data_IF_126651428634
#
_entry.id   IF_126651428634
#
_cell.length_a   1.000
_cell.length_b   1.000
_cell.length_c   1.000
_cell.angle_alpha   90.00
_cell.angle_beta   90.00
_cell.angle_gamma   90.00
#
_symmetry.space_group_name_H-M   'P 1'
#
loop_
_entity.id
_entity.type
_entity.pdbx_description
1 polymer ?
#
# COMPACT_ATOMS: atom_id res chain seq x y z
N UNK A 1 -34.09 59.36 -23.70
CA UNK A 1 -32.77 59.33 -25.22
C UNK A 1 -31.70 58.72 -24.09
N UNK A 2 -31.61 57.50 -23.81
CA UNK A 2 -30.36 56.34 -24.88
C UNK A 2 -29.38 56.90 -24.00
N UNK A 3 -28.39 55.79 -23.89
CA UNK A 3 -28.26 54.11 -24.32
C UNK A 3 -27.14 53.77 -23.82
N UNK A 4 -27.42 52.16 -23.97
CA UNK A 4 -25.62 51.42 -23.56
C UNK A 4 -25.36 50.76 -22.02
N UNK A 5 -26.26 49.36 -22.27
CA UNK A 5 -24.81 48.43 -21.67
C UNK A 5 -23.33 48.21 -21.49
N UNK A 6 -23.14 47.63 -20.65
CA UNK A 6 -22.38 46.65 -20.37
C UNK A 6 -22.03 45.63 -18.91
N UNK A 7 -22.10 44.49 -19.89
CA UNK A 7 -21.34 43.46 -18.51
C UNK A 7 -20.42 43.51 -17.51
N UNK A 8 -19.72 43.57 -16.65
CA UNK A 8 -18.56 42.89 -16.33
C UNK A 8 -18.67 42.54 -14.69
N UNK A 9 -17.66 40.95 -15.38
CA UNK A 9 -17.96 40.22 -13.79
C UNK A 9 -17.27 40.86 -12.96
N UNK A 10 -17.07 40.27 -11.51
CA UNK A 10 -16.49 39.71 -10.35
C UNK A 10 -17.02 38.59 -9.64
N UNK A 11 -16.96 37.67 -10.37
CA UNK A 11 -16.44 36.22 -9.69
C UNK A 11 -15.22 36.26 -8.84
N UNK A 12 -15.13 36.51 -7.80
CA UNK A 12 -13.77 36.52 -7.02
C UNK A 12 -13.59 35.20 -7.14
N UNK A 13 -12.80 34.64 -7.63
CA UNK A 13 -12.31 33.31 -8.01
C UNK A 13 -11.67 32.76 -6.05
N UNK A 14 -12.39 32.01 -5.11
CA UNK A 14 -11.78 31.55 -4.34
C UNK A 14 -10.89 30.56 -4.63
N UNK A 15 -9.52 30.77 -4.78
CA UNK A 15 -8.49 29.90 -5.25
C UNK A 15 -8.49 28.49 -3.81
N UNK A 16 -8.68 27.72 -4.21
CA UNK A 16 -8.78 26.42 -3.00
C UNK A 16 -7.14 26.51 -3.02
N UNK A 17 -6.45 27.16 -1.87
CA UNK A 17 -5.24 26.36 -1.27
C UNK A 17 -5.51 25.15 -0.68
N UNK A 18 -5.82 23.48 -1.27
CA UNK A 18 -5.36 22.60 -1.04
C UNK A 18 -4.02 22.43 -0.51
N UNK A 19 -3.95 22.93 0.95
CA UNK A 19 -2.31 22.29 1.39
C UNK A 19 -2.49 20.85 0.97
N UNK A 20 -1.21 20.84 0.07
CA UNK A 20 -0.29 19.85 0.05
C UNK A 20 -0.12 18.99 1.23
N UNK A 21 -0.62 17.11 1.21
CA UNK A 21 0.00 16.65 2.34
C UNK A 21 1.40 16.78 2.03
N UNK A 22 2.34 16.80 3.40
CA UNK A 22 3.52 16.44 2.99
C UNK A 22 4.27 15.74 1.75
N UNK A 23 4.15 16.00 0.66
CA UNK A 23 4.52 15.65 -0.63
C UNK A 23 6.49 15.21 -0.32
N UNK A 24 7.11 13.90 -0.13
CA UNK A 24 8.10 13.29 0.11
C UNK A 24 8.85 14.03 -0.75
N UNK A 25 9.19 15.18 -1.58
CA UNK A 25 9.65 15.43 -2.64
C UNK A 25 11.52 15.03 -3.25
N UNK A 26 11.85 13.95 -3.77
CA UNK A 26 13.02 13.63 -4.11
C UNK A 26 13.93 15.17 -4.64
N UNK A 27 14.70 15.58 -4.55
CA UNK A 27 15.44 16.71 -5.29
C UNK A 27 13.95 17.73 -6.26
N UNK A 28 12.74 17.80 -5.13
CA UNK A 28 11.64 18.53 -6.09
C UNK A 28 10.59 17.61 -6.75
N UNK A 29 11.25 16.07 -7.50
CA UNK A 29 10.47 15.59 -8.06
C UNK A 29 9.71 14.79 -7.30
N UNK A 30 8.29 14.27 -7.76
CA UNK A 30 7.23 13.57 -7.48
C UNK A 30 6.95 12.31 -8.18
N UNK A 31 8.04 11.41 -6.56
CA UNK A 31 7.92 9.92 -6.82
C UNK A 31 7.06 9.01 -7.33
N UNK A 32 5.37 9.76 -7.28
CA UNK A 32 4.36 8.68 -7.40
C UNK A 32 3.78 9.34 -8.78
N UNK A 33 4.47 10.34 -9.03
CA UNK A 33 3.96 10.43 -10.77
C UNK A 33 4.56 9.85 -11.67
N UNK A 34 4.50 9.33 -12.74
CA UNK A 34 5.36 8.74 -13.76
C UNK A 34 4.52 7.65 -14.60
N UNK A 35 5.37 6.69 -14.81
CA UNK A 35 4.91 5.82 -15.70
C UNK A 35 5.93 4.65 -15.51
N UNK A 36 4.98 3.39 -16.16
CA UNK A 36 5.56 2.06 -15.98
C UNK A 36 6.58 1.90 -17.55
N UNK A 37 8.20 1.05 -16.97
CA UNK A 37 9.03 1.42 -18.43
C UNK A 37 9.46 0.26 -18.55
N UNK A 38 9.76 -0.38 -19.31
CA UNK A 38 10.74 -1.63 -19.37
C UNK A 38 12.19 -1.72 -18.91
N UNK A 39 12.13 -2.50 -18.07
CA UNK A 39 13.84 -2.72 -17.66
C UNK A 39 14.31 -3.80 -17.50
N UNK A 40 15.72 -4.14 -18.50
CA UNK A 40 16.33 -5.48 -18.08
C UNK A 40 17.13 -5.92 -16.89
N UNK A 41 17.46 -4.46 -16.18
CA UNK A 41 17.49 -4.85 -14.87
C UNK A 41 16.60 -5.57 -13.17
N UNK A 42 15.50 -5.87 -14.08
CA UNK A 42 14.06 -5.90 -13.50
C UNK A 42 14.09 -7.71 -13.99
N UNK A 43 13.76 -8.79 -13.10
CA UNK A 43 12.86 -8.28 -11.23
C UNK A 43 14.48 -7.77 -10.76
N UNK A 44 14.07 -7.55 -9.41
CA UNK A 44 14.99 -7.23 -8.16
C UNK A 44 16.04 -8.68 -7.75
N UNK A 45 14.90 -9.80 -7.77
CA UNK A 45 15.53 -11.12 -7.25
C UNK A 45 14.73 -11.92 -8.17
N UNK A 46 15.16 -12.80 -8.06
CA UNK A 46 14.42 -14.44 -7.80
C UNK A 46 13.61 -14.91 -7.50
N UNK A 47 12.20 -14.92 -7.17
CA UNK A 47 11.20 -15.31 -6.04
C UNK A 47 11.37 -16.42 -5.39
N UNK A 48 11.56 -17.93 -6.84
CA UNK A 48 11.81 -19.01 -6.61
C UNK A 48 13.03 -18.97 -5.57
N UNK A 49 13.86 -17.86 -4.72
CA UNK A 49 15.24 -18.51 -4.34
C UNK A 49 14.50 -17.93 -2.50
N UNK A 50 13.34 -17.30 -2.86
CA UNK A 50 12.81 -16.81 -1.00
C UNK A 50 12.17 -18.09 -1.06
N UNK A 51 12.30 -19.01 0.26
CA UNK A 51 11.52 -19.96 0.18
C UNK A 51 10.43 -19.52 0.92
N UNK A 52 10.33 -18.70 1.90
CA UNK A 52 9.47 -17.73 2.80
C UNK A 52 7.91 -17.28 2.26
N UNK A 53 8.58 -17.09 0.39
CA UNK A 53 7.25 -16.38 0.14
C UNK A 53 6.02 -17.23 -0.82
N UNK A 54 5.02 -16.34 -0.83
CA UNK A 54 3.13 -16.87 -1.31
C UNK A 54 3.38 -16.58 -2.39
N UNK A 55 3.51 -15.68 -2.67
CA UNK A 55 3.00 -15.19 -3.94
C UNK A 55 3.85 -15.28 -5.49
N UNK A 56 4.61 -16.30 -5.18
CA UNK A 56 5.62 -16.85 -6.29
C UNK A 56 4.70 -17.27 -7.61
N UNK A 57 4.12 -16.17 -8.68
CA UNK A 57 3.22 -16.57 -9.40
C UNK A 57 3.90 -17.65 -10.65
N UNK A 58 4.83 -17.37 -10.80
CA UNK A 58 5.94 -18.23 -11.55
C UNK A 58 6.14 -20.15 -11.17
N UNK A 59 6.64 -20.26 -9.92
CA UNK A 59 6.51 -21.35 -9.16
C UNK A 59 4.91 -21.93 -9.06
N UNK A 60 3.79 -21.20 -9.11
CA UNK A 60 2.60 -21.28 -9.13
C UNK A 60 2.07 -21.58 -10.90
N UNK A 61 2.82 -21.42 -11.83
CA UNK A 61 2.74 -22.40 -13.01
C UNK A 61 1.87 -20.63 -14.11
N UNK A 62 2.48 -19.76 -13.51
CA UNK A 62 2.14 -18.68 -14.21
C UNK A 62 3.49 -18.73 -15.67
N UNK A 63 3.20 -18.17 -16.74
CA UNK A 63 3.78 -19.02 -18.48
C UNK A 63 4.63 -17.73 -18.58
N UNK A 64 3.58 -16.26 -18.09
CA UNK A 64 4.22 -15.01 -19.30
C UNK A 64 5.54 -14.44 -17.98
N UNK A 65 6.50 -13.16 -18.83
CA UNK A 65 7.75 -13.10 -17.49
C UNK A 65 7.58 -11.94 -18.10
N UNK A 66 7.20 -10.91 -18.87
CA UNK A 66 7.20 -9.66 -18.85
C UNK A 66 6.63 -8.66 -17.96
N UNK A 67 5.48 -8.87 -17.14
CA UNK A 67 5.08 -8.33 -16.03
C UNK A 67 6.37 -8.09 -14.66
N UNK A 68 7.64 -8.50 -15.18
CA UNK A 68 8.44 -8.70 -14.41
C UNK A 68 9.41 -7.72 -14.69
N UNK A 69 9.65 -7.20 -15.90
CA UNK A 69 10.31 -6.54 -16.55
C UNK A 69 9.97 -4.96 -16.37
N UNK A 70 8.67 -4.57 -16.00
CA UNK A 70 8.33 -3.43 -15.76
C UNK A 70 9.00 -2.50 -14.05
N UNK A 71 9.48 -1.18 -14.22
CA UNK A 71 10.30 -0.36 -13.47
C UNK A 71 8.99 0.90 -13.15
N UNK A 72 9.06 1.49 -12.20
CA UNK A 72 8.59 2.50 -11.75
C UNK A 72 9.22 3.42 -12.47
N UNK A 73 9.07 4.51 -13.01
CA UNK A 73 10.02 5.92 -13.33
C UNK A 73 8.88 7.01 -13.17
N UNK A 74 9.06 7.60 -12.09
CA UNK A 74 9.03 9.27 -11.87
C UNK A 74 9.48 10.19 -13.38
N UNK A 75 8.05 11.03 -12.64
CA UNK A 75 8.59 12.53 -13.62
C UNK A 75 9.12 13.30 -13.22
N UNK A 76 10.78 13.31 -14.24
CA UNK A 76 11.44 14.56 -13.87
C UNK A 76 12.74 14.10 -12.82
N UNK A 77 12.95 12.60 -12.42
CA UNK A 77 13.76 12.05 -11.91
C UNK A 77 13.86 10.55 -11.86
N UNK A 78 15.00 9.62 -11.55
CA UNK A 78 15.32 8.47 -11.21
C UNK A 78 15.07 8.11 -10.14
N UNK A 79 14.15 6.69 -9.34
CA UNK A 79 14.76 6.30 -8.07
C UNK A 79 15.73 5.35 -8.16
N UNK A 80 16.85 6.00 -7.16
CA UNK A 80 18.24 5.42 -6.82
C UNK A 80 17.79 3.95 -7.04
N UNK A 81 18.89 2.77 -7.28
CA UNK A 81 18.54 1.33 -7.74
C UNK A 81 18.89 0.84 -5.60
N UNK A 82 17.76 -0.27 -5.79
CA UNK A 82 17.60 -0.51 -4.42
C UNK A 82 18.89 -0.98 -3.96
N UNK A 83 19.63 -1.13 -2.99
CA UNK A 83 20.91 -1.56 -2.39
C UNK A 83 20.69 -2.03 -1.04
N UNK A 84 20.31 -3.49 -0.85
CA UNK A 84 19.71 -4.29 0.24
C UNK A 84 21.16 -3.98 1.27
N UNK A 85 22.19 -4.35 0.71
CA UNK A 85 23.35 -4.55 2.22
C UNK A 85 23.44 -2.56 2.61
N UNK A 86 23.12 -1.86 1.86
CA UNK A 86 23.56 -0.71 2.54
C UNK A 86 22.14 -0.33 3.23
N UNK A 87 20.83 -0.70 2.68
CA UNK A 87 19.38 -0.95 3.47
C UNK A 87 19.39 -1.50 4.89
N UNK A 88 20.36 -2.80 5.07
CA UNK A 88 20.45 -3.53 5.92
C UNK A 88 21.73 -2.80 7.24
N UNK A 89 22.55 -2.31 6.50
CA UNK A 89 23.66 -1.90 7.39
C UNK A 89 22.94 -0.16 7.55
N UNK A 90 22.72 0.36 7.09
CA UNK A 90 21.81 1.96 8.03
C UNK A 90 20.43 1.69 8.75
N UNK A 91 19.59 0.40 8.44
CA UNK A 91 18.84 -0.47 9.60
C UNK A 91 19.41 -0.84 10.77
N UNK A 92 20.94 -1.25 10.79
CA UNK A 92 21.07 -1.77 12.03
C UNK A 92 20.68 -1.57 13.54
N UNK A 93 20.77 -2.40 13.68
CA UNK A 93 19.94 -2.24 15.41
C UNK A 93 18.49 -1.68 15.35
N UNK A 94 17.95 -1.93 14.02
CA UNK A 94 16.89 -0.94 14.02
C UNK A 94 14.98 -2.62 13.88
N UNK A 95 14.28 -1.65 14.29
CA UNK A 95 13.01 -2.58 13.47
C UNK A 95 12.10 -1.93 12.34
N UNK A 96 11.76 -2.29 11.54
CA UNK A 96 10.89 -1.94 10.25
C UNK A 96 9.51 -2.94 10.51
N UNK A 97 8.29 -2.18 10.86
CA UNK A 97 7.23 -2.55 11.16
C UNK A 97 6.18 -2.13 10.32
N UNK A 98 5.85 -2.97 9.90
CA UNK A 98 4.00 -3.42 8.46
C UNK A 98 2.94 -3.38 9.91
N UNK A 99 2.36 -2.30 9.42
CA UNK A 99 1.00 -2.97 10.34
C UNK A 99 -0.17 -2.62 9.45
N UNK A 100 -0.67 -3.43 9.38
CA UNK A 100 -1.96 -3.97 8.64
C UNK A 100 -2.70 -4.31 7.66
N UNK A 101 -3.44 -4.86 6.70
CA UNK A 101 -4.12 -6.13 5.97
C UNK A 101 -3.18 -7.24 4.87
N UNK A 102 -3.66 -7.50 3.90
CA UNK A 102 -2.81 -8.52 3.41
C UNK A 102 -1.90 -7.84 2.29
N UNK A 103 -2.14 -6.65 1.88
CA UNK A 103 -1.46 -6.12 1.40
C UNK A 103 -0.06 -5.56 1.87
N UNK A 104 -0.25 -5.13 2.63
CA UNK A 104 0.91 -4.48 3.67
C UNK A 104 1.92 -6.15 4.49
N UNK A 105 1.25 -7.57 4.08
CA UNK A 105 2.27 -8.42 4.32
C UNK A 105 2.74 -8.72 2.83
N UNK A 106 1.91 -8.26 1.80
CA UNK A 106 2.36 -8.56 0.28
C UNK A 106 3.39 -7.90 -0.18
N UNK A 107 3.61 -6.44 0.42
CA UNK A 107 4.52 -5.70 0.53
C UNK A 107 5.63 -6.09 1.94
N UNK A 108 5.46 -6.15 2.79
CA UNK A 108 6.99 -7.16 3.62
C UNK A 108 7.23 -8.74 3.37
N UNK A 109 6.61 -9.27 2.85
CA UNK A 109 7.07 -10.41 1.91
C UNK A 109 8.15 -10.22 0.87
N UNK A 110 7.35 -8.89 0.20
CA UNK A 110 9.23 -8.07 -1.28
C UNK A 110 10.14 -8.13 -0.31
N UNK A 111 10.02 -6.98 0.56
CA UNK A 111 10.94 -6.44 1.03
C UNK A 111 11.87 -7.33 1.68
N UNK A 112 11.61 -8.81 2.64
CA UNK A 112 12.21 -9.68 3.07
C UNK A 112 12.98 -10.50 2.41
N UNK A 113 12.24 -10.38 0.28
CA UNK A 113 12.61 -11.38 -0.59
C UNK A 113 13.97 -10.68 -0.98
N UNK A 114 13.74 -9.43 -1.11
CA UNK A 114 14.61 -8.28 -1.63
C UNK A 114 15.68 -8.69 -1.04
N UNK A 115 15.96 -8.46 0.79
CA UNK A 115 17.15 -7.94 1.54
C UNK A 115 17.65 -9.60 1.31
N UNK A 116 17.13 -10.89 1.69
CA UNK A 116 17.44 -12.25 1.44
C UNK A 116 18.23 -12.32 0.47
N UNK A 117 17.67 -11.98 -1.11
CA UNK A 117 18.57 -11.89 -2.09
C UNK A 117 19.99 -10.96 -2.32
N UNK A 118 19.61 -10.03 -1.57
CA UNK A 118 20.70 -9.06 -1.39
C UNK A 118 21.89 -9.78 -0.72
N UNK A 119 21.77 -10.41 0.40
CA UNK A 119 22.79 -10.54 1.48
C UNK A 119 22.54 -12.41 1.23
N UNK A 120 23.00 -13.03 0.41
CA UNK A 120 22.44 -14.15 0.25
C UNK A 120 23.42 -15.40 1.42
N UNK A 121 24.36 -14.98 1.69
CA UNK A 121 25.89 -15.97 3.10
C UNK A 121 25.19 -14.80 3.88
N UNK A 122 24.30 -14.41 4.51
CA UNK A 122 24.10 -13.74 5.55
C UNK A 122 22.82 -14.89 6.27
N UNK A 123 22.98 -15.25 7.40
CA UNK A 123 21.78 -16.36 8.35
C UNK A 123 20.47 -14.96 8.52
N UNK A 124 19.15 -15.74 8.26
CA UNK A 124 18.22 -15.23 8.59
C UNK A 124 17.52 -16.01 10.04
N UNK A 125 16.57 -15.07 10.46
CA UNK A 125 15.67 -16.00 11.12
C UNK A 125 14.03 -15.53 10.71
N UNK A 126 12.95 -16.51 10.75
CA UNK A 126 11.61 -16.03 10.51
C UNK A 126 10.90 -16.77 11.39
N UNK A 127 10.14 -15.42 12.09
CA UNK A 127 9.00 -16.35 13.17
C UNK A 127 7.59 -15.50 12.85
N UNK A 128 7.14 -17.06 13.26
CA UNK A 128 5.39 -16.70 12.80
C UNK A 128 4.68 -17.25 14.18
N UNK A 129 3.75 -16.21 14.28
CA UNK A 129 2.51 -15.97 15.78
C UNK A 129 1.34 -15.62 14.74
N UNK A 130 0.29 -15.64 15.83
CA UNK A 130 -0.94 -15.89 15.29
C UNK A 130 -1.10 -15.27 14.15
N UNK A 131 -0.85 -13.24 14.71
CA UNK A 131 -0.62 -12.10 13.95
C UNK A 131 0.35 -11.36 13.56
N UNK A 132 1.23 -11.76 14.02
CA UNK A 132 2.84 -11.18 14.02
C UNK A 132 3.73 -12.17 13.42
N UNK A 133 4.75 -11.89 12.22
CA UNK A 133 5.41 -12.20 11.44
C UNK A 133 7.08 -11.45 11.61
N UNK A 134 8.29 -12.45 11.77
CA UNK A 134 9.42 -11.54 12.34
C UNK A 134 10.14 -11.99 11.32
N UNK A 135 10.91 -11.29 10.84
CA UNK A 135 11.65 -11.41 9.75
C UNK A 135 12.98 -10.51 10.26
N UNK A 136 14.79 -11.63 10.77
CA UNK A 136 15.48 -10.98 10.84
C UNK A 136 16.94 -11.34 10.67
N UNK A 137 17.83 -10.41 10.31
CA UNK A 137 19.50 -10.70 9.87
C UNK A 137 20.16 -10.54 11.36
N UNK A 138 20.28 -11.66 12.01
CA UNK A 138 21.40 -11.57 13.39
C UNK A 138 22.53 -10.40 13.32
N UNK A 139 22.96 -10.82 12.16
CA UNK A 139 24.77 -9.87 11.62
C UNK A 139 24.46 -8.50 11.19
N UNK A 140 23.15 -7.84 11.36
CA UNK A 140 22.71 -6.60 11.07
C UNK A 140 22.21 -6.17 12.94
N UNK A 141 21.61 -7.29 13.33
CA UNK A 141 20.45 -6.84 14.59
C UNK A 141 18.98 -6.12 13.86
N UNK A 142 19.10 -6.41 12.56
CA UNK A 142 17.87 -5.71 11.86
C UNK A 142 16.68 -6.47 11.45
N UNK A 143 15.65 -6.15 12.16
CA UNK A 143 13.99 -6.76 12.24
C UNK A 143 13.40 -5.91 10.95
N UNK A 144 12.76 -6.92 10.39
CA UNK A 144 11.49 -6.70 8.93
C UNK A 144 10.19 -7.12 9.65
N UNK A 145 9.16 -6.71 10.27
CA UNK A 145 8.05 -7.34 11.13
C UNK A 145 6.69 -7.09 10.28
N UNK A 146 5.93 -7.64 10.43
CA UNK A 146 4.23 -7.82 9.88
C UNK A 146 3.15 -7.88 10.55
N UNK A 147 2.61 -6.68 11.29
CA UNK A 147 1.00 -7.35 12.38
C UNK A 147 0.35 -7.08 11.67
N UNK A 148 -0.46 -8.45 11.19
CA UNK A 148 -1.59 -8.37 10.64
C UNK A 148 -2.93 -7.30 11.73
N UNK A 149 -3.33 -5.98 11.02
CA UNK A 149 -4.57 -5.24 12.29
C UNK A 149 -5.11 -4.87 10.73
N UNK A 150 -6.11 -5.36 9.66
CA UNK A 150 -6.14 -4.80 8.24
C UNK A 150 -7.34 -3.59 8.42
N UNK A 151 -7.70 -3.27 9.59
CA UNK A 151 -8.58 -2.35 10.02
C UNK A 151 -7.78 -0.91 10.64
N UNK A 152 -6.35 -1.42 11.54
CA UNK A 152 -6.02 -0.42 12.20
C UNK A 152 -6.79 -0.12 13.77
N UNK A 153 -8.22 -0.25 13.77
CA UNK A 153 -9.03 -0.12 15.03
C UNK A 153 -9.51 -1.89 15.04
N UNK A 154 -10.01 -1.82 16.35
CA UNK A 154 -10.84 -2.60 17.00
C UNK A 154 -11.96 -3.81 16.38
N UNK A 155 -11.74 -4.57 15.68
CA UNK A 155 -12.50 -6.15 15.72
C UNK A 155 -12.53 -7.06 16.92
N UNK A 156 -13.56 -6.48 17.85
CA UNK A 156 -14.32 -7.48 18.83
C UNK A 156 -15.08 -8.15 18.17
N UNK A 157 -15.22 -9.87 19.13
CA UNK A 157 -16.01 -10.70 18.94
C UNK A 157 -16.90 -10.00 20.26
N UNK A 158 -18.37 -9.97 19.93
CA UNK A 158 -18.90 -9.74 21.07
C UNK A 158 -20.67 -10.58 20.51
N UNK A 159 -21.43 -10.70 21.56
CA UNK A 159 -22.05 -11.69 21.90
C UNK A 159 -23.41 -11.69 20.49
N UNK A 160 -23.38 -10.26 20.29
CA UNK A 160 -24.11 -10.20 18.67
C UNK A 160 -23.51 -10.31 17.37
N UNK A 161 -22.27 -10.61 17.97
CA UNK A 161 -21.45 -10.95 16.22
C UNK A 161 -19.91 -9.94 16.34
N UNK A 162 -19.31 -10.08 15.29
CA UNK A 162 -18.16 -9.48 15.11
C UNK A 162 -18.32 -7.75 14.83
N UNK A 163 -18.00 -6.71 15.85
CA UNK A 163 -18.45 -5.86 15.83
C UNK A 163 -16.84 -4.63 15.95
N UNK A 164 -17.02 -4.04 14.51
CA UNK A 164 -15.69 -3.20 13.80
C UNK A 164 -15.80 -2.11 14.94
N UNK A 165 -15.35 -1.44 15.77
CA UNK A 165 -15.28 -0.17 16.99
C UNK A 165 -14.46 0.86 16.41
N UNK A 166 -15.00 2.03 15.56
CA UNK A 166 -14.49 2.84 14.46
C UNK A 166 -13.76 3.64 15.52
N UNK A 167 -13.93 3.96 16.33
CA UNK A 167 -13.10 4.80 17.71
C UNK A 167 -12.31 4.48 18.48
N UNK A 168 -11.95 2.74 18.26
CA UNK A 168 -10.97 2.07 19.44
C UNK A 168 -10.22 1.80 18.65
N UNK A 169 -8.74 1.82 20.07
CA UNK A 169 -7.57 1.22 19.21
C UNK A 169 -6.93 0.68 20.29
N UNK A 170 -7.07 -0.76 21.06
CA UNK A 170 -6.45 -1.37 21.88
C UNK A 170 -5.36 -2.26 21.37
N UNK A 171 -4.97 -2.43 20.39
CA UNK A 171 -3.58 -2.87 20.17
C UNK A 171 -2.29 -1.73 19.47
N UNK A 172 -2.87 -0.24 19.95
CA UNK A 172 -1.65 0.39 19.48
C UNK A 172 -0.17 0.44 20.32
N UNK A 173 -0.12 -0.66 21.53
CA UNK A 173 0.93 -0.39 22.51
C UNK A 173 1.99 -1.44 21.53
N UNK A 174 1.07 -2.44 20.39
CA UNK A 174 2.33 -3.36 19.82
C UNK A 174 3.16 -2.57 18.99
N UNK A 175 2.65 -1.16 18.20
CA UNK A 175 3.08 -0.59 17.13
C UNK A 175 4.72 -0.01 17.51
N UNK A 176 5.68 -0.93 17.48
CA UNK A 176 6.95 -0.19 17.88
C UNK A 176 7.64 -0.91 17.20
N UNK A 177 8.51 0.61 17.11
CA UNK A 177 9.57 0.06 15.92
C UNK A 177 10.44 1.56 15.36
N UNK A 178 11.56 1.67 14.75
CA UNK A 178 12.18 2.44 14.43
C UNK A 178 11.79 3.07 12.75
N UNK A 179 10.83 2.43 12.33
CA UNK A 179 10.16 2.71 11.36
C UNK A 179 8.70 1.79 11.60
N UNK A 180 7.60 2.78 11.08
CA UNK A 180 5.81 2.17 11.33
C UNK A 180 5.61 2.24 9.96
N UNK A 181 4.64 1.36 9.37
CA UNK A 181 4.09 1.23 7.41
C UNK A 181 3.00 0.82 8.21
N UNK A 182 2.20 1.49 7.90
CA UNK A 182 0.53 1.57 8.56
C UNK A 182 -0.10 0.94 6.74
N UNK A 183 -0.85 0.37 6.60
CA UNK A 183 -1.95 0.39 5.54
C UNK A 183 -3.50 -0.23 5.96
N UNK A 184 -4.26 0.33 5.42
CA UNK A 184 -5.90 -0.34 5.37
C UNK A 184 -6.68 0.53 4.47
N UNK A 185 -7.12 -0.35 3.88
CA UNK A 185 -8.02 -0.22 2.76
C UNK A 185 -8.75 -1.61 2.34
N UNK A 186 -8.10 -2.27 2.08
CA UNK A 186 -8.48 -3.61 0.55
C UNK A 186 -9.66 -4.44 1.66
N UNK A 187 -9.71 -4.68 3.13
CA UNK A 187 -10.80 -4.95 3.86
C UNK A 187 -11.87 -4.80 3.54
N UNK A 188 -11.64 -3.60 3.68
CA UNK A 188 -12.79 -2.36 3.86
C UNK A 188 -13.78 -2.51 2.49
N UNK A 189 -13.30 -2.86 1.35
CA UNK A 189 -13.90 -3.12 0.06
C UNK A 189 -14.53 -4.36 0.16
N UNK A 190 -14.06 -5.61 0.77
CA UNK A 190 -14.56 -7.28 1.07
C UNK A 190 -16.21 -7.00 1.05
N UNK A 191 -16.64 -7.97 0.32
CA UNK A 191 -18.39 -8.44 0.46
C UNK A 191 -18.61 -9.51 0.74
N UNK A 192 -19.63 -10.17 0.61
CA UNK A 192 -20.31 -11.23 0.63
C UNK A 192 -19.41 -12.65 1.85
N UNK A 193 -18.91 -13.12 1.30
CA UNK A 193 -18.10 -13.99 2.24
C UNK A 193 -16.73 -13.70 2.68
N UNK A 194 -15.90 -12.52 2.21
CA UNK A 194 -14.86 -12.01 2.35
C UNK A 194 -15.30 -10.89 3.17
N UNK A 195 -16.34 -10.35 3.75
CA UNK A 195 -16.46 -9.47 4.73
C UNK A 195 -16.53 -10.16 6.29
N UNK A 196 -15.93 -9.32 6.46
CA UNK A 196 -15.28 -10.44 7.85
C UNK A 196 -15.65 -9.16 9.26
N UNK A 197 -16.83 -8.33 9.13
CA UNK A 197 -17.34 -8.07 9.91
C UNK A 197 -19.00 -7.93 10.03
N UNK A 198 -19.53 -8.04 10.96
CA UNK A 198 -20.64 -7.83 10.76
C UNK A 198 -21.90 -6.62 11.52
N UNK A 199 -20.91 -6.22 12.59
CA UNK A 199 -21.33 -4.61 13.04
C UNK A 199 -20.53 -3.66 12.99
N UNK A 200 -20.95 -2.66 12.94
CA UNK A 200 -20.00 -0.84 13.08
C UNK A 200 -20.38 -0.36 14.60
N UNK A 201 -19.35 0.17 15.30
CA UNK A 201 -19.77 0.54 16.60
C UNK A 201 -19.19 2.08 16.67
N UNK A 202 -19.52 3.05 17.09
CA UNK A 202 -19.23 4.30 17.48
C UNK A 202 -19.97 4.79 18.87
N UNK A 203 -18.88 4.85 19.66
CA UNK A 203 -19.35 4.89 21.43
C UNK A 203 -19.77 4.22 22.04
N UNK A 204 -21.33 4.26 22.01
CA UNK A 204 -22.35 3.11 22.66
C UNK A 204 -23.25 2.58 21.21
N UNK A 205 -23.06 3.67 20.05
CA UNK A 205 -24.07 2.89 19.34
C UNK A 205 -23.26 1.83 18.69
N UNK A 206 -24.53 0.55 18.24
CA UNK A 206 -24.19 -0.14 17.49
C UNK A 206 -25.00 -0.34 16.01
N UNK A 207 -24.97 -0.19 14.81
CA UNK A 207 -25.28 -0.61 13.89
C UNK A 207 -24.70 -1.72 12.42
N UNK A 208 -26.01 -2.16 12.30
CA UNK A 208 -25.51 -3.20 11.26
C UNK A 208 -25.07 -3.16 10.67
N UNK A 209 -25.50 -1.89 9.07
CA UNK A 209 -24.83 -1.07 7.89
C UNK A 209 -24.70 0.16 8.19
N UNK A 210 -23.95 0.60 8.01
CA UNK A 210 -22.83 1.72 7.59
C UNK A 210 -22.31 2.08 5.80
N UNK A 211 -22.18 3.52 5.66
CA UNK A 211 -21.77 3.84 4.49
C UNK A 211 -20.28 3.29 4.87
N UNK A 212 -19.66 2.53 3.91
CA UNK A 212 -18.00 1.75 3.97
C UNK A 212 -16.86 3.04 3.92
N UNK A 213 -17.77 3.72 3.38
CA UNK A 213 -16.10 5.04 3.05
C UNK A 213 -16.75 6.04 4.55
N UNK A 214 -17.60 6.11 4.98
CA UNK A 214 -18.10 6.96 6.18
C UNK A 214 -17.43 6.42 7.34
N UNK A 215 -17.38 4.89 7.02
CA UNK A 215 -16.81 4.01 8.31
C UNK A 215 -15.12 4.28 8.29
N UNK A 216 -14.87 3.83 6.99
CA UNK A 216 -13.50 4.13 6.85
C UNK A 216 -12.85 5.52 7.15
N UNK A 217 -13.45 6.36 7.03
CA UNK A 217 -12.88 7.76 7.06
C UNK A 217 -13.37 7.97 8.26
N UNK A 218 -13.90 7.43 9.35
CA UNK A 218 -14.22 7.58 10.96
C UNK A 218 -12.75 6.78 11.24
N UNK A 219 -12.88 5.26 10.96
CA UNK A 219 -11.66 4.53 11.33
C UNK A 219 -10.22 5.26 11.58
N UNK A 220 -9.90 5.43 9.97
CA UNK A 220 -8.42 6.25 10.02
C UNK A 220 -8.53 7.37 10.70
N UNK A 221 -9.28 8.25 10.91
CA UNK A 221 -9.40 9.53 11.65
C UNK A 221 -8.70 9.12 12.60
N UNK A 222 -9.18 7.95 13.67
CA UNK A 222 -9.02 7.31 14.71
C UNK A 222 -7.51 7.15 14.73
N UNK A 223 -7.18 6.61 14.10
CA UNK A 223 -5.79 6.10 14.11
C UNK A 223 -4.62 7.31 13.88
N UNK A 224 -5.47 8.67 12.79
CA UNK A 224 -4.28 9.62 13.21
C UNK A 224 -4.31 10.20 13.89
N UNK A 225 -5.18 10.65 14.78
CA UNK A 225 -4.99 11.03 16.23
C UNK A 225 -4.49 10.07 17.10
N UNK A 226 -4.60 8.83 17.09
CA UNK A 226 -3.77 8.24 17.94
C UNK A 226 -2.35 8.25 18.00
N UNK A 227 -1.59 8.05 16.33
CA UNK A 227 -0.72 8.34 16.37
C UNK A 227 0.24 9.34 16.60
N UNK A 228 -0.44 10.41 16.19
CA UNK A 228 -0.10 11.52 16.70
C UNK A 228 -0.01 11.81 18.01
N UNK A 229 -0.57 11.23 19.11
CA UNK A 229 -0.53 11.31 20.77
C UNK A 229 0.07 10.24 20.83
N UNK A 230 0.52 9.05 20.37
CA UNK A 230 1.13 8.62 21.14
C UNK A 230 2.50 7.83 20.37
N UNK A 231 2.77 8.53 19.03
CA UNK A 231 4.21 8.02 18.54
C UNK A 231 5.32 9.78 18.42
N UNK A 232 6.16 9.46 18.91
CA UNK A 232 7.67 10.47 19.01
C UNK A 232 7.96 10.23 17.70
N UNK A 233 7.36 11.19 16.62
CA UNK A 233 7.78 11.62 15.28
C UNK A 233 9.13 11.59 15.15
N UNK A 234 9.78 12.05 16.35
CA UNK A 234 11.51 12.86 16.01
C UNK A 234 11.96 11.56 16.28
N UNK A 235 11.63 10.10 16.91
CA UNK A 235 12.58 9.13 16.59
C UNK A 235 12.04 8.13 15.68
N UNK A 236 10.91 7.96 15.10
CA UNK A 236 10.01 6.83 14.62
C UNK A 236 9.79 7.77 13.32
N UNK A 237 10.12 7.31 12.22
CA UNK A 237 9.46 7.20 10.63
C UNK A 237 8.17 6.29 10.70
N UNK A 238 7.40 7.13 10.55
CA UNK A 238 5.98 7.14 9.85
C UNK A 238 5.55 7.21 8.45
N UNK A 239 5.27 5.82 8.00
CA UNK A 239 4.56 5.63 6.52
C UNK A 239 3.10 5.07 6.57
N UNK A 240 2.29 5.94 5.95
CA UNK A 240 0.93 5.04 5.30
C UNK A 240 1.23 4.96 4.01
N UNK A 241 1.23 2.95 3.78
CA UNK A 241 1.35 2.78 2.60
C UNK A 241 0.08 3.26 2.02
N UNK A 242 -0.24 3.82 1.00
CA UNK A 242 -1.43 4.13 -0.08
C UNK A 242 -2.57 3.23 -0.44
N UNK A 243 -3.18 3.10 -1.11
CA UNK A 243 -4.27 2.71 -1.47
C UNK A 243 -3.82 1.69 -2.45
N UNK A 244 -3.81 0.39 -2.54
CA UNK A 244 -3.60 -0.27 -3.75
C UNK A 244 -5.04 -0.94 -4.40
N UNK A 245 -5.07 -0.84 -5.98
CA UNK A 245 -6.00 -0.89 -6.83
C UNK A 245 -6.17 -2.28 -6.89
N UNK A 246 -7.24 -2.21 -7.05
CA UNK A 246 -8.13 -3.92 -7.74
C UNK A 246 -8.18 -3.70 -8.92
N UNK A 247 -8.20 -5.00 -9.85
CA UNK A 247 -8.40 -5.41 -11.81
C UNK A 247 -9.90 -6.45 -11.62
N UNK A 248 -11.24 -5.68 -11.39
CA UNK A 248 -12.37 -6.34 -11.74
C UNK A 248 -13.15 -6.03 -12.68
N UNK A 249 -13.01 -5.25 -13.38
CA UNK A 249 -13.63 -4.62 -14.56
C UNK A 249 -12.51 -4.03 -15.52
N UNK A 250 -12.51 -4.81 -16.65
CA UNK A 250 -11.88 -4.55 -17.90
C UNK A 250 -12.24 -2.87 -18.68
N UNK A 251 -13.40 -2.22 -18.36
CA UNK A 251 -13.85 -1.59 -19.05
C UNK A 251 -13.28 -0.06 -18.02
N UNK A 252 -12.44 -0.26 -16.82
CA UNK A 252 -11.86 0.71 -16.16
C UNK A 252 -10.26 1.49 -16.91
N UNK A 253 -10.35 0.40 -17.88
CA UNK A 253 -9.06 0.39 -18.44
C UNK A 253 -8.91 0.36 -19.75
N UNK A 254 -10.08 0.64 -20.61
CA UNK A 254 -10.02 0.41 -21.61
C UNK A 254 -10.52 -1.12 -22.11
N UNK A 255 -10.34 -2.11 -21.72
CA UNK A 255 -10.72 -3.22 -22.25
C UNK A 255 -11.78 -3.52 -21.66
N UNK A 256 -13.54 -3.28 -22.43
CA UNK A 256 -14.63 -3.87 -21.94
C UNK A 256 -14.79 -5.12 -21.89
N UNK A 257 -14.45 -5.82 -22.90
CA UNK A 257 -14.03 -7.33 -23.00
C UNK A 257 -13.57 -8.10 -21.98
N UNK A 258 -12.84 -7.47 -21.29
CA UNK A 258 -11.92 -8.51 -19.92
C UNK A 258 -12.86 -8.29 -18.97
N UNK A 259 -12.73 -9.51 -18.52
CA UNK A 259 -13.73 -9.38 -17.17
C UNK A 259 -13.10 -9.18 -16.02
N UNK A 260 -11.78 -9.47 -15.67
CA UNK A 260 -10.58 -9.40 -14.43
C UNK A 260 -9.26 -9.27 -15.12
N UNK A 261 -8.64 -9.19 -14.53
CA UNK A 261 -6.86 -9.33 -14.33
C UNK A 261 -6.71 -10.51 -15.11
N UNK A 262 -7.57 -11.62 -15.10
CA UNK A 262 -7.24 -12.32 -16.08
C UNK A 262 -6.80 -12.46 -17.39
N UNK A 263 -5.33 -13.45 -18.00
CA UNK A 263 -5.20 -13.03 -19.26
C UNK A 263 -4.14 -11.47 -19.45
N UNK A 264 -4.05 -10.79 -18.95
CA UNK A 264 -3.45 -9.77 -18.73
C UNK A 264 -2.24 -9.50 -18.21
N UNK A 265 -1.42 -9.20 -19.67
CA UNK A 265 0.27 -9.54 -19.09
C UNK A 265 1.00 -7.97 -19.78
N UNK A 266 0.50 -7.15 -19.63
CA UNK A 266 0.94 -5.65 -19.82
C UNK A 266 0.50 -4.68 -19.34
N UNK A 267 1.09 -3.25 -18.73
CA UNK A 267 0.49 -2.60 -17.94
C UNK A 267 -0.21 -2.03 -18.78
N UNK A 268 -1.66 -1.07 -18.14
CA UNK A 268 -2.15 0.24 -18.79
C UNK A 268 -0.86 1.08 -19.23
N UNK A 269 -1.12 1.61 -20.75
CA UNK A 269 0.45 2.88 -21.42
C UNK A 269 -0.05 4.01 -20.53
N UNK A 270 1.21 4.65 -20.48
CA UNK A 270 0.99 6.05 -20.51
C UNK A 270 0.82 6.22 -18.60
N UNK A 271 0.58 7.59 -18.46
CA UNK A 271 0.80 7.97 -16.92
C UNK A 271 -0.54 8.49 -16.28
N UNK A 272 -1.56 7.89 -17.12
CA UNK A 272 -2.87 8.20 -16.47
C UNK A 272 -3.52 7.16 -16.45
N UNK A 273 -4.75 6.49 -15.69
CA UNK A 273 -5.58 5.68 -15.57
C UNK A 273 -6.63 6.13 -15.73
N UNK A 274 -7.65 5.28 -17.15
CA UNK A 274 -8.77 5.61 -17.65
C UNK A 274 -9.96 5.64 -16.83
N UNK A 275 -10.09 5.20 -15.90
CA UNK A 275 -11.20 4.17 -14.92
C UNK A 275 -11.10 5.26 -13.48
N UNK A 276 -12.25 5.37 -13.23
CA UNK A 276 -12.90 6.16 -11.95
C UNK A 276 -11.57 6.69 -10.75
N UNK A 277 -11.73 8.01 -10.17
CA UNK A 277 -10.89 8.28 -9.23
C UNK A 277 -11.05 6.96 -7.48
N UNK A 278 -10.11 6.54 -7.16
CA UNK A 278 -9.95 5.66 -5.99
C UNK A 278 -10.98 6.22 -5.02
N UNK A 279 -12.19 5.95 -3.95
CA UNK A 279 -12.85 6.82 -3.25
C UNK A 279 -12.20 7.03 -2.13
N UNK A 280 -11.19 5.59 -1.80
CA UNK A 280 -10.27 5.39 -0.69
C UNK A 280 -9.41 6.56 -0.61
N UNK A 281 -8.74 6.33 -1.70
CA UNK A 281 -7.62 7.32 -2.13
C UNK A 281 -7.71 8.96 -1.65
N UNK A 282 -9.01 9.18 -1.81
CA UNK A 282 -9.21 11.02 -1.28
C UNK A 282 -9.55 10.87 0.11
N UNK A 283 -9.94 9.66 0.54
CA UNK A 283 -9.76 9.69 2.00
C UNK A 283 -8.68 9.50 3.19
N UNK A 284 -7.34 8.60 2.44
CA UNK A 284 -6.35 8.62 2.65
C UNK A 284 -5.62 9.69 2.79
N UNK A 285 -5.77 10.73 1.54
CA UNK A 285 -4.91 11.79 1.13
C UNK A 285 -5.60 13.17 2.38
N UNK A 286 -6.68 13.29 2.55
CA UNK A 286 -7.15 14.23 3.41
C UNK A 286 -6.59 13.40 4.41
N UNK A 287 -7.02 12.84 5.52
CA UNK A 287 -6.92 12.50 6.79
C UNK A 287 -4.93 12.42 7.12
N UNK A 288 -4.70 11.92 6.36
CA UNK A 288 -2.91 12.08 6.31
C UNK A 288 -2.09 13.08 6.33
N UNK A 289 -2.86 13.72 5.11
CA UNK A 289 -2.45 15.79 5.20
C UNK A 289 -2.94 16.71 5.97
N UNK A 290 -3.33 16.02 6.93
CA UNK A 290 -3.90 16.62 8.02
C UNK A 290 -2.93 16.69 9.52
N UNK A 291 -1.88 15.96 9.74
CA UNK A 291 -1.17 14.57 10.53
C UNK A 291 0.31 15.52 10.40
N UNK A 292 0.93 15.59 11.91
CA UNK A 292 2.19 16.70 11.91
C UNK A 292 3.21 15.72 11.13
N UNK A 293 3.73 14.69 10.81
CA UNK A 293 4.46 13.43 10.52
C UNK A 293 4.20 12.63 9.95
N UNK A 294 3.82 12.40 9.51
CA UNK A 294 3.24 11.21 8.62
C UNK A 294 3.46 11.27 6.55
N UNK A 295 4.29 9.95 6.08
CA UNK A 295 4.81 10.34 4.85
C UNK A 295 4.21 9.01 3.97
N UNK A 296 2.98 9.66 3.58
CA UNK A 296 2.22 8.77 2.30
C UNK A 296 2.73 8.17 1.43
N UNK A 297 3.26 7.12 0.96
CA UNK A 297 3.22 6.43 -0.23
C UNK A 297 2.33 6.30 -1.00
N UNK A 298 2.03 6.99 -1.59
CA UNK A 298 0.83 7.14 -2.92
C UNK A 298 0.70 6.44 -3.65
N UNK A 299 0.69 4.94 -3.35
CA UNK A 299 1.07 4.19 -4.53
C UNK A 299 -0.37 3.82 -5.96
N UNK A 300 -0.87 4.65 -5.43
CA UNK A 300 -2.85 4.36 -5.89
C UNK A 300 -2.33 4.54 -7.56
N UNK A 301 -2.21 5.87 -8.02
CA UNK A 301 -1.95 5.57 -10.01
C UNK A 301 -1.11 4.34 -10.39
N UNK A 302 0.02 4.22 -9.88
CA UNK A 302 1.20 3.34 -10.18
C UNK A 302 0.87 1.53 -10.08
N UNK A 303 0.05 1.39 -9.15
CA UNK A 303 -0.38 0.43 -8.78
C UNK A 303 -1.77 0.19 -10.49
N UNK A 304 -2.77 1.37 -9.93
CA UNK A 304 -3.87 0.97 -11.04
C UNK A 304 -3.38 0.67 -12.67
N UNK A 305 -1.95 1.12 -13.00
CA UNK A 305 -1.26 1.22 -14.11
C UNK A 305 -1.12 -0.05 -14.35
N UNK A 306 -0.91 -1.14 -13.28
CA UNK A 306 -0.58 -2.48 -12.92
C UNK A 306 -1.39 -3.75 -13.26
N UNK A 307 -2.20 -3.71 -14.33
CA UNK A 307 -3.45 -4.91 -14.51
C UNK A 307 -2.83 -6.01 -14.67
N UNK A 308 -1.17 -6.03 -15.29
CA UNK A 308 -0.81 -7.07 -15.45
C UNK A 308 0.39 -7.64 -14.24
N UNK A 309 0.32 -7.15 -13.32
CA UNK A 309 0.83 -7.71 -11.90
C UNK A 309 0.44 -8.60 -11.10
N UNK A 310 -1.11 -8.97 -11.80
CA UNK A 310 -1.55 -9.97 -10.34
C UNK A 310 -1.61 -11.32 -10.34
N UNK A 311 -1.57 -12.12 -9.55
CA UNK A 311 -1.71 -13.61 -9.58
C UNK A 311 -2.54 -13.73 -10.77
N UNK A 312 -3.67 -13.37 -10.63
CA UNK A 312 -4.69 -13.92 -11.20
C UNK A 312 -4.93 -15.33 -10.77
N UNK A 313 -5.14 -16.79 -11.44
CA UNK A 313 -5.40 -18.05 -11.32
C UNK A 313 -4.20 -18.47 -10.56
N UNK A 314 -2.98 -17.82 -11.25
CA UNK A 314 -1.52 -18.67 -10.29
C UNK A 314 -1.05 -18.26 -8.72
N UNK A 315 -2.17 -17.84 -7.82
CA UNK A 315 -1.64 -17.57 -6.18
C UNK A 315 -1.87 -18.65 -5.78
N UNK A 316 -2.16 -19.92 -6.21
CA UNK A 316 -1.86 -20.87 -5.60
C UNK A 316 -2.86 -21.56 -4.60
N UNK A 317 -4.23 -21.41 -5.51
CA UNK A 317 -5.16 -21.93 -4.64
C UNK A 317 -6.53 -22.54 -6.07
N UNK A 318 -5.28 -22.99 -7.03
CA UNK A 318 -6.08 -23.51 -8.29
C UNK A 318 -6.80 -22.43 -9.02
N UNK A 319 -7.36 -23.40 -10.23
CA UNK A 319 -7.66 -22.59 -11.36
C UNK A 319 -9.12 -21.74 -11.21
N UNK A 320 -9.83 -22.19 -10.58
CA UNK A 320 -11.23 -21.37 -9.94
C UNK A 320 -10.91 -20.20 -9.50
N UNK A 321 -9.79 -19.78 -8.42
CA UNK A 321 -10.10 -19.01 -7.69
C UNK A 321 -8.93 -17.53 -8.50
N UNK A 322 -9.44 -16.71 -8.53
CA UNK A 322 -8.66 -15.51 -9.43
C UNK A 322 -8.67 -14.35 -8.77
N UNK A 323 -7.37 -14.33 -8.28
CA UNK A 323 -6.96 -12.89 -7.59
C UNK A 323 -6.72 -11.67 -8.12
N UNK A 324 -7.13 -10.80 -8.19
CA UNK A 324 -7.23 -9.59 -9.04
C UNK A 324 -7.02 -8.17 -7.85
N UNK A 325 -6.31 -8.84 -6.46
CA UNK A 325 -5.97 -7.57 -5.56
C UNK A 325 -5.15 -7.93 -4.39
N UNK A 326 -3.96 -8.53 -4.75
CA UNK A 326 -3.02 -9.07 -4.44
C UNK A 326 -2.09 -9.08 -5.64
N UNK A 327 -1.05 -8.98 -5.05
CA UNK A 327 0.47 -8.88 -6.37
C UNK A 327 1.11 -10.31 -6.31
N UNK A 328 1.71 -10.81 -7.58
CA UNK A 328 2.80 -11.44 -7.77
C UNK A 328 3.98 -10.99 -7.07
N UNK A 329 4.89 -11.80 -6.34
CA UNK A 329 6.28 -11.73 -6.23
C UNK A 329 7.58 -12.41 -6.95
N UNK A 330 8.40 -11.54 -7.49
CA UNK A 330 8.61 -10.58 -7.44
C UNK A 330 7.86 -9.51 -8.66
N UNK A 331 7.71 -8.23 -8.38
CA UNK A 331 6.65 -7.61 -9.14
C UNK A 331 6.48 -5.87 -8.50
N UNK A 332 4.81 -5.85 -8.23
CA UNK A 332 4.25 -4.32 -8.29
C UNK A 332 5.11 -3.86 -6.76
N UNK A 333 4.76 -4.45 -5.59
CA UNK A 333 5.11 -4.22 -4.13
C UNK A 333 7.28 -4.01 -3.96
N UNK A 334 7.66 -4.17 -4.96
CA UNK A 334 8.72 -4.20 -5.44
C UNK A 334 9.40 -2.88 -5.77
N UNK A 335 8.42 -1.99 -5.92
CA UNK A 335 8.68 -0.83 -6.79
C UNK A 335 8.26 0.20 -5.58
N UNK A 336 7.38 -0.27 -4.47
CA UNK A 336 6.90 0.52 -3.00
C UNK A 336 7.73 0.55 -2.40
N UNK A 337 8.61 -0.91 -2.03
CA UNK A 337 9.66 -1.13 -0.85
C UNK A 337 11.30 0.22 -1.60
N UNK A 338 10.81 0.31 -3.27
CA UNK A 338 12.01 0.99 -4.05
C UNK A 338 11.76 2.38 -3.63
N UNK A 339 10.74 2.68 -3.41
CA UNK A 339 10.14 4.54 -3.61
C UNK A 339 10.16 4.46 -1.65
N UNK A 340 9.80 3.52 -0.94
CA UNK A 340 10.09 3.68 0.59
C UNK A 340 11.78 3.73 0.69
N UNK A 341 12.66 3.00 -0.09
CA UNK A 341 14.15 3.18 -0.10
C UNK A 341 14.73 4.53 -0.23
N UNK A 342 14.31 5.10 -1.03
CA UNK A 342 14.73 6.11 -1.64
C UNK A 342 13.88 7.53 -0.53
N UNK A 343 13.08 7.25 -0.18
CA UNK A 343 12.74 8.02 1.26
C UNK A 343 13.41 8.10 2.44
N UNK A 344 13.62 6.42 2.93
CA UNK A 344 14.54 6.32 3.95
C UNK A 344 16.26 6.51 3.76
N UNK A 345 16.89 6.51 2.51
CA UNK A 345 18.29 7.00 2.14
C UNK A 345 18.50 8.49 2.56
N UNK A 346 17.36 9.02 2.17
CA UNK A 346 17.12 10.68 1.52
C UNK A 346 17.47 11.18 3.49
N UNK A 347 17.01 10.75 4.30
CA UNK A 347 16.92 11.35 6.33
C UNK A 347 18.18 10.66 6.68
#
# INVERSE_FOLDING_TARGET
MGLWNIIGLLMAVVADEIVQANNVQLNSCDLFKGSWVYSDSHPLYNASTCPFIGFNCLDNGRPDRDYLKYRWKPNGCDLPRFDGEAFLTRNRGKTIMFVGDSLSNNMWQSLTCVLHSAVPNSNYTITYSSKLSTFSFPEYAASIVFLQNGFLVDLAYEKIGKVLKLDSISTGDQWKGDTLIFNTYHWWTHTGRSKTWDYFQVGDKVVEEMDRMEAFKMALTTWSKWVDSNIDTSKTNVFFQGVSAVHLNGSEWGEPEAKNCKGQSQPVKGSKYPGPSHRGEDIVKSVVSSMEKVYLLDITLLTQLRKDGHPSIYAGKGSKFVDCSHWCLAGVPDSWNEILYALLMQN
#
